data_IF_951955524186
#
_entry.id   IF_951955524186
#
_cell.length_a   1.000
_cell.length_b   1.000
_cell.length_c   1.000
_cell.angle_alpha   90.00
_cell.angle_beta   90.00
_cell.angle_gamma   90.00
#
_symmetry.space_group_name_H-M   'P 1'
#
loop_
_entity.id
_entity.type
_entity.pdbx_description
1 polymer ?
#
# COMPACT_ATOMS: atom_id res chain seq x y z
N UNK A 1 5.97 13.27 -36.96
CA UNK A 1 5.88 14.91 -36.40
C UNK A 1 4.86 14.90 -35.95
N UNK A 2 3.46 14.45 -35.79
CA UNK A 2 2.24 14.53 -35.23
C UNK A 2 2.20 14.22 -33.62
N UNK A 3 2.87 13.24 -33.33
CA UNK A 3 2.93 12.77 -32.02
C UNK A 3 3.70 14.01 -31.17
N UNK A 4 4.64 14.89 -31.59
CA UNK A 4 5.12 15.70 -30.59
C UNK A 4 4.42 17.08 -30.17
N UNK A 5 3.52 17.40 -31.65
CA UNK A 5 2.69 18.13 -31.25
C UNK A 5 1.36 18.06 -30.20
N UNK A 6 0.83 16.80 -29.94
CA UNK A 6 0.24 16.71 -29.16
C UNK A 6 0.45 16.07 -27.51
N UNK A 7 1.58 16.45 -26.98
CA UNK A 7 2.20 16.15 -26.06
C UNK A 7 2.54 17.38 -25.40
N UNK A 8 2.99 18.62 -26.22
CA UNK A 8 3.36 19.75 -26.37
C UNK A 8 1.40 20.79 -25.90
N UNK A 9 0.57 20.47 -26.10
CA UNK A 9 -0.57 20.48 -26.21
C UNK A 9 -1.30 20.25 -24.95
N UNK A 10 -1.06 19.30 -24.79
CA UNK A 10 -1.47 18.58 -23.18
C UNK A 10 -0.51 19.04 -22.34
N UNK A 11 0.55 19.66 -22.34
CA UNK A 11 1.94 19.82 -21.65
C UNK A 11 1.29 21.55 -21.07
N UNK A 12 1.10 22.33 -21.98
CA UNK A 12 0.16 24.09 -22.31
C UNK A 12 -0.72 23.92 -21.90
N UNK A 13 -2.15 22.69 -21.65
CA UNK A 13 -3.09 22.47 -21.13
C UNK A 13 -3.26 22.48 -19.84
N UNK A 14 -2.13 21.52 -19.04
CA UNK A 14 -2.02 21.31 -17.63
C UNK A 14 -1.69 22.66 -16.86
N UNK A 15 -0.98 23.47 -17.37
CA UNK A 15 -0.75 24.76 -17.31
C UNK A 15 -1.53 25.87 -16.92
N UNK A 16 -2.42 25.59 -18.25
CA UNK A 16 -3.71 26.99 -18.36
C UNK A 16 -4.57 26.17 -17.43
N UNK A 17 -4.91 25.03 -16.90
CA UNK A 17 -6.07 24.82 -15.84
C UNK A 17 -5.51 25.46 -14.46
N UNK A 18 -4.33 25.07 -14.03
CA UNK A 18 -3.46 25.50 -13.17
C UNK A 18 -3.52 27.35 -12.84
N UNK A 19 -3.54 28.13 -14.22
CA UNK A 19 -3.87 29.29 -14.24
C UNK A 19 -5.09 29.79 -13.47
N UNK A 20 -5.96 28.58 -14.59
CA UNK A 20 -7.39 29.35 -14.76
C UNK A 20 -8.04 28.83 -13.12
N UNK A 21 -7.40 27.87 -12.33
CA UNK A 21 -8.17 27.72 -10.65
C UNK A 21 -7.36 28.88 -10.13
N UNK A 22 -5.97 29.40 -10.05
CA UNK A 22 -5.49 30.27 -9.69
C UNK A 22 -6.56 31.80 -9.74
N UNK A 23 -7.05 32.15 -11.13
CA UNK A 23 -8.12 33.19 -11.56
C UNK A 23 -9.27 33.16 -10.93
N UNK A 24 -9.39 32.40 -10.87
CA UNK A 24 -11.07 32.66 -9.89
C UNK A 24 -10.80 33.49 -9.14
N UNK A 25 -9.92 33.27 -7.68
CA UNK A 25 -9.66 33.66 -6.92
C UNK A 25 -9.26 35.46 -7.05
N UNK A 26 -9.11 36.29 -8.12
CA UNK A 26 -8.47 37.10 -8.09
C UNK A 26 -8.99 37.94 -9.41
N UNK A 27 -10.15 38.89 -9.45
CA UNK A 27 -11.08 39.22 -10.63
C UNK A 27 -10.23 40.06 -12.15
N UNK A 28 -10.41 39.25 -13.05
CA UNK A 28 -10.01 40.10 -14.50
C UNK A 28 -8.47 39.64 -14.72
N UNK A 29 -8.45 39.05 -15.29
CA UNK A 29 -6.83 38.92 -15.89
C UNK A 29 -7.02 38.92 -17.47
N UNK A 30 -6.89 40.18 -18.01
CA UNK A 30 -7.15 39.56 -20.01
C UNK A 30 -5.76 38.53 -20.37
N UNK A 31 -6.17 37.58 -20.40
CA UNK A 31 -5.12 36.43 -20.99
C UNK A 31 -5.31 36.67 -22.64
N UNK A 32 -4.11 37.48 -22.63
CA UNK A 32 -3.68 37.63 -24.62
C UNK A 32 -3.23 36.46 -24.33
N UNK A 33 -3.81 35.22 -25.32
CA UNK A 33 -3.35 34.31 -25.79
C UNK A 33 -3.25 33.94 -27.18
N UNK A 34 -1.68 34.14 -27.54
CA UNK A 34 -1.50 33.95 -28.80
C UNK A 34 -0.96 32.30 -29.12
N UNK A 35 -2.19 31.62 -29.34
CA UNK A 35 -1.42 30.29 -29.68
C UNK A 35 -2.39 29.11 -28.89
N UNK A 36 -3.83 28.69 -29.09
CA UNK A 36 -4.65 27.24 -28.62
C UNK A 36 -5.23 27.84 -27.25
N UNK A 37 -6.17 29.19 -27.04
CA UNK A 37 -7.10 29.22 -25.92
C UNK A 37 -7.38 27.99 -26.20
N UNK A 38 -8.09 27.38 -25.33
CA UNK A 38 -9.06 26.67 -24.98
C UNK A 38 -10.35 27.47 -24.65
N UNK A 39 -11.68 27.45 -25.19
CA UNK A 39 -12.65 28.21 -24.18
C UNK A 39 -12.93 27.37 -22.80
N UNK A 40 -13.50 28.53 -21.93
CA UNK A 40 -13.32 27.95 -20.56
C UNK A 40 -14.89 26.71 -20.66
N UNK A 41 -15.43 26.80 -21.88
CA UNK A 41 -16.19 25.24 -22.09
C UNK A 41 -15.21 24.47 -22.30
N UNK A 42 -14.45 24.26 -23.09
CA UNK A 42 -13.53 23.25 -22.93
C UNK A 42 -12.59 22.92 -22.11
N UNK A 43 -12.34 24.14 -21.07
CA UNK A 43 -11.89 23.25 -19.78
C UNK A 43 -12.18 22.95 -19.35
N UNK A 44 -13.35 23.81 -19.13
CA UNK A 44 -14.51 22.51 -18.26
C UNK A 44 -15.29 21.26 -18.62
N UNK A 45 -15.03 21.16 -19.64
CA UNK A 45 -15.44 19.41 -20.45
C UNK A 45 -14.28 18.60 -19.69
N UNK A 46 -12.79 19.35 -20.46
CA UNK A 46 -11.68 18.40 -19.94
C UNK A 46 -11.31 18.32 -18.03
N UNK A 47 -11.76 19.18 -17.80
CA UNK A 47 -11.71 18.96 -15.95
C UNK A 47 -13.07 17.80 -15.77
N UNK A 48 -14.47 18.25 -16.01
CA UNK A 48 -15.32 17.36 -16.21
C UNK A 48 -15.03 15.78 -16.58
N UNK A 49 -14.06 15.58 -17.62
CA UNK A 49 -13.44 13.78 -18.02
C UNK A 49 -12.29 13.85 -16.91
N UNK A 50 -11.70 14.65 -16.35
CA UNK A 50 -10.65 14.19 -15.28
C UNK A 50 -11.14 14.63 -14.02
N UNK A 51 -12.31 15.56 -13.98
CA UNK A 51 -13.23 14.83 -12.35
C UNK A 51 -13.30 13.70 -12.46
N UNK A 52 -12.95 13.14 -11.64
CA UNK A 52 -13.19 11.65 -10.77
C UNK A 52 -14.35 12.12 -10.53
N UNK A 53 -15.05 11.54 -11.73
CA UNK A 53 -16.70 10.87 -11.85
C UNK A 53 -17.01 9.37 -11.17
N UNK A 54 -15.85 8.72 -11.23
CA UNK A 54 -16.01 7.72 -10.81
C UNK A 54 -15.31 7.99 -8.80
N UNK A 55 -15.65 8.78 -8.23
CA UNK A 55 -15.14 8.77 -6.98
C UNK A 55 -15.33 7.03 -5.89
N UNK A 56 -13.66 6.62 -6.13
CA UNK A 56 -12.95 5.86 -5.75
C UNK A 56 -14.24 5.41 -4.08
N UNK A 57 -14.83 4.41 -4.01
CA UNK A 57 -15.51 4.34 -2.83
C UNK A 57 -14.34 4.14 -1.17
N UNK A 58 -14.99 4.29 -0.66
CA UNK A 58 -14.00 4.35 1.04
C UNK A 58 -14.75 2.54 1.16
N UNK A 59 -13.62 1.88 1.98
CA UNK A 59 -13.73 1.02 2.32
C UNK A 59 -15.39 0.43 3.15
N UNK A 60 -16.45 0.95 3.47
CA UNK A 60 -17.14 1.14 4.52
C UNK A 60 -18.47 1.05 3.69
N UNK A 61 -18.05 1.60 2.24
CA UNK A 61 -19.14 1.88 1.05
C UNK A 61 -18.82 0.74 0.57
N UNK A 62 -17.52 0.29 0.13
CA UNK A 62 -17.53 -1.02 -0.33
C UNK A 62 -18.14 -2.38 0.21
N UNK A 63 -17.65 -2.36 1.62
CA UNK A 63 -18.41 -3.49 2.51
C UNK A 63 -19.94 -3.43 2.20
N UNK A 64 -20.69 -1.94 2.58
CA UNK A 64 -22.26 -1.77 1.80
C UNK A 64 -22.57 -2.38 0.72
N UNK A 65 -21.74 -2.12 -0.09
CA UNK A 65 -22.10 -2.86 -1.93
C UNK A 65 -22.23 -4.55 -1.42
N UNK A 66 -21.39 -5.04 -0.94
CA UNK A 66 -21.10 -6.10 -0.62
C UNK A 66 -21.57 -6.07 0.50
N UNK A 67 -22.64 -6.38 1.33
CA UNK A 67 -23.21 -6.26 2.64
C UNK A 67 -23.79 -8.37 2.86
N UNK A 68 -24.07 -8.96 1.52
CA UNK A 68 -24.28 -10.35 1.28
C UNK A 68 -23.34 -11.17 1.24
N UNK A 69 -21.67 -10.71 0.85
CA UNK A 69 -20.91 -11.40 0.26
C UNK A 69 -20.77 -12.72 1.38
N UNK A 70 -20.58 -13.86 0.88
CA UNK A 70 -20.14 -15.13 2.03
C UNK A 70 -17.95 -14.54 2.18
N UNK A 71 -18.33 -15.39 3.48
CA UNK A 71 -16.96 -15.27 3.81
C UNK A 71 -16.52 -16.63 3.70
N UNK A 72 -15.65 -16.62 2.37
CA UNK A 72 -15.18 -18.44 2.16
C UNK A 72 -14.01 -18.46 3.27
N UNK A 73 -14.11 -20.80 3.44
CA UNK A 73 -13.23 -21.02 4.70
C UNK A 73 -11.54 -21.40 4.07
N UNK A 74 -12.33 -21.45 2.33
CA UNK A 74 -11.17 -21.95 1.44
C UNK A 74 -9.59 -20.37 1.84
N UNK A 75 -8.45 -21.00 2.26
CA UNK A 75 -7.35 -20.06 1.91
C UNK A 75 -6.61 -20.37 0.82
N UNK A 76 -5.92 -20.03 0.46
CA UNK A 76 -5.12 -19.29 -0.90
C UNK A 76 -4.07 -18.71 -1.19
N UNK A 77 -2.80 -19.53 -1.38
CA UNK A 77 -1.43 -19.10 -0.99
C UNK A 77 -0.99 -18.72 -2.54
N UNK A 78 -0.45 -17.54 -2.08
CA UNK A 78 -0.01 -17.41 -3.42
C UNK A 78 1.50 -16.91 -3.09
N UNK A 79 2.62 -17.47 -4.15
CA UNK A 79 4.15 -17.45 -3.76
C UNK A 79 4.31 -16.31 -4.52
N UNK A 80 5.69 -15.60 -3.79
CA UNK A 80 6.27 -14.07 -4.61
C UNK A 80 7.14 -14.62 -5.97
N UNK A 81 7.33 -15.89 -5.98
CA UNK A 81 8.02 -16.42 -7.17
C UNK A 81 7.12 -16.93 -8.52
N UNK A 82 5.89 -16.60 -7.92
CA UNK A 82 4.51 -16.94 -9.31
C UNK A 82 4.48 -15.42 -9.59
N UNK A 83 5.03 -14.87 -9.65
CA UNK A 83 4.85 -13.59 -10.06
C UNK A 83 4.48 -13.53 -11.58
N UNK A 84 3.59 -12.85 -12.58
CA UNK A 84 3.37 -12.63 -13.94
C UNK A 84 4.08 -11.78 -14.74
N UNK A 85 4.44 -10.11 -13.92
CA UNK A 85 4.84 -9.32 -14.34
C UNK A 85 5.62 -8.84 -13.06
N UNK A 86 6.83 -7.93 -12.97
CA UNK A 86 7.32 -7.44 -12.32
C UNK A 86 8.44 -6.27 -13.07
N UNK A 87 7.79 -4.93 -12.76
CA UNK A 87 8.20 -3.51 -13.11
C UNK A 87 9.35 -2.71 -11.65
N UNK A 88 10.43 -2.21 -12.34
CA UNK A 88 11.13 -0.96 -11.61
C UNK A 88 11.15 -0.23 -12.09
N UNK A 89 10.47 0.74 -11.48
CA UNK A 89 10.15 1.92 -12.27
C UNK A 89 9.21 2.04 -13.43
N UNK A 90 9.55 2.40 -14.53
CA UNK A 90 8.91 2.21 -16.00
C UNK A 90 9.45 1.34 -16.67
N UNK A 91 10.39 -0.11 -16.19
CA UNK A 91 11.15 -0.61 -16.50
C UNK A 91 10.76 -2.07 -16.45
N UNK A 92 10.19 -3.21 -17.09
CA UNK A 92 9.92 -4.15 -16.71
C UNK A 92 11.61 -5.34 -16.53
N UNK A 93 11.75 -5.76 -15.58
CA UNK A 93 12.68 -6.45 -15.10
C UNK A 93 12.42 -7.78 -14.77
N UNK A 94 13.80 -8.58 -14.47
CA UNK A 94 13.37 -9.54 -13.69
C UNK A 94 14.02 -9.37 -11.75
N UNK A 95 12.99 -9.82 -11.16
CA UNK A 95 13.05 -9.35 -9.71
C UNK A 95 14.10 -10.03 -9.13
N UNK A 96 15.40 -9.77 -8.10
CA UNK A 96 16.08 -11.02 -7.58
C UNK A 96 15.36 -11.63 -7.03
N UNK A 97 16.03 -12.92 -6.47
CA UNK A 97 15.20 -14.00 -5.43
C UNK A 97 15.91 -14.17 -4.70
N UNK A 98 15.76 -14.22 -3.79
CA UNK A 98 16.23 -14.74 -2.58
C UNK A 98 15.84 -16.45 -1.67
N UNK A 99 16.58 -17.38 -1.92
CA UNK A 99 16.06 -18.83 -1.17
C UNK A 99 16.23 -19.19 -0.14
N UNK A 100 15.72 -19.54 0.89
CA UNK A 100 15.52 -19.90 2.27
C UNK A 100 16.21 -18.68 3.13
N UNK A 101 16.11 -17.51 2.64
CA UNK A 101 16.18 -16.52 3.21
C UNK A 101 16.35 -16.03 4.76
N UNK A 102 17.11 -15.46 6.06
CA UNK A 102 17.34 -15.51 7.27
C UNK A 102 16.06 -16.98 7.88
N UNK A 103 15.73 -17.64 7.42
CA UNK A 103 15.17 -18.96 7.97
C UNK A 103 14.56 -19.05 7.40
N UNK A 104 13.81 -18.73 6.69
CA UNK A 104 12.08 -18.72 5.28
C UNK A 104 12.22 -19.51 4.81
N UNK A 105 11.98 -20.83 4.68
CA UNK A 105 12.02 -21.67 3.78
C UNK A 105 11.30 -21.04 2.38
N UNK A 106 12.21 -21.40 1.21
CA UNK A 106 11.36 -21.44 0.08
C UNK A 106 12.22 -20.00 -0.82
N UNK A 107 11.32 -19.28 -2.23
CA UNK A 107 11.76 -18.26 -2.39
C UNK A 107 10.93 -17.28 -2.24
N UNK A 108 11.92 -15.93 -1.92
CA UNK A 108 11.13 -14.44 -1.94
C UNK A 108 11.98 -13.55 -2.42
N UNK A 109 10.97 -12.65 -2.98
CA UNK A 109 11.28 -11.83 -4.70
C UNK A 109 11.36 -10.52 -3.52
N UNK A 110 12.60 -9.66 -3.58
CA UNK A 110 12.70 -8.12 -3.49
C UNK A 110 12.10 -7.38 -4.44
N UNK A 111 11.50 -6.73 -4.09
CA UNK A 111 10.91 -5.33 -4.52
C UNK A 111 11.39 -4.45 -4.30
N UNK A 112 11.10 -3.41 -5.12
CA UNK A 112 12.28 -2.09 -5.12
C UNK A 112 11.43 -1.07 -4.25
N UNK A 113 11.65 -0.21 -4.22
CA UNK A 113 11.03 1.35 -3.44
C UNK A 113 9.99 1.84 -4.88
N UNK A 114 9.70 1.40 -5.83
CA UNK A 114 9.26 2.00 -6.75
C UNK A 114 8.43 0.60 -8.09
N UNK A 115 7.37 0.76 -8.79
CA UNK A 115 6.94 -0.41 -9.62
C UNK A 115 6.14 -1.06 -9.10
N UNK A 116 6.14 -2.39 -9.71
CA UNK A 116 5.16 -3.30 -9.38
C UNK A 116 5.49 -4.47 -9.47
N UNK A 117 4.56 -5.62 -8.67
CA UNK A 117 4.36 -7.04 -9.13
C UNK A 117 2.84 -7.63 -8.85
N UNK A 118 2.81 -8.11 -9.58
CA UNK A 118 1.66 -8.71 -10.28
C UNK A 118 1.81 -10.41 -10.10
N UNK A 119 0.46 -11.07 -9.81
CA UNK A 119 -0.08 -11.89 -9.67
C UNK A 119 -1.23 -12.75 -10.46
N UNK A 120 -1.28 -13.83 -10.97
CA UNK A 120 -2.42 -14.48 -11.13
C UNK A 120 -2.72 -15.30 -10.30
N UNK A 121 -4.37 -15.40 -9.91
CA UNK A 121 -4.60 -16.26 -8.76
C UNK A 121 -6.15 -16.51 -9.52
N UNK A 122 -6.22 -18.15 -9.30
CA UNK A 122 -7.55 -18.70 -9.32
C UNK A 122 -8.50 -18.88 -8.27
N UNK A 123 -9.70 -18.21 -7.88
CA UNK A 123 -10.73 -18.12 -6.52
C UNK A 123 -11.67 -19.14 -6.92
N UNK A 124 -11.43 -19.89 -6.15
CA UNK A 124 -12.33 -21.45 -6.23
C UNK A 124 -13.71 -21.14 -6.20
N UNK A 125 -14.30 -19.83 -4.77
CA UNK A 125 -15.58 -19.66 -3.90
C UNK A 125 -15.25 -18.10 -4.56
N UNK A 126 -16.59 -17.66 -4.45
CA UNK A 126 -16.76 -15.89 -4.62
C UNK A 126 -17.27 -15.77 -3.16
N UNK A 127 -16.37 -14.71 -2.85
CA UNK A 127 -16.70 -13.50 -1.60
C UNK A 127 -15.55 -12.70 -0.92
N UNK A 128 -15.75 -12.39 0.17
CA UNK A 128 -15.24 -11.46 0.77
C UNK A 128 -13.71 -12.15 1.65
N UNK A 129 -12.63 -11.65 0.54
CA UNK A 129 -11.52 -12.46 1.58
C UNK A 129 -10.09 -11.35 2.21
N UNK A 130 -9.84 -11.54 3.29
CA UNK A 130 -8.56 -10.37 3.72
C UNK A 130 -7.44 -11.38 3.27
N UNK A 131 -6.74 -10.35 2.88
CA UNK A 131 -5.33 -10.23 2.17
C UNK A 131 -4.38 -9.97 2.94
N UNK A 132 -3.40 -10.89 3.29
CA UNK A 132 -2.19 -10.87 3.85
C UNK A 132 -0.87 -11.10 3.34
N UNK A 133 0.24 -10.43 3.94
CA UNK A 133 1.72 -10.38 2.92
C UNK A 133 2.57 -10.91 4.09
N UNK A 134 3.13 -11.72 3.73
CA UNK A 134 4.25 -12.57 4.22
C UNK A 134 5.69 -11.82 3.77
N UNK A 135 6.01 -10.65 4.55
CA UNK A 135 7.59 -10.08 4.17
C UNK A 135 8.49 -9.81 4.86
N UNK A 136 9.75 -9.54 4.56
CA UNK A 136 11.00 -9.23 5.68
C UNK A 136 11.68 -8.15 4.91
N UNK A 137 11.46 -6.54 6.07
CA UNK A 137 12.12 -5.47 5.69
C UNK A 137 13.62 -5.73 5.44
N UNK A 138 14.15 -5.43 4.54
CA UNK A 138 15.30 -5.12 3.74
C UNK A 138 16.05 -3.48 4.52
N UNK A 139 17.49 -3.49 4.34
CA UNK A 139 18.08 -2.20 4.17
C UNK A 139 17.55 -1.26 3.32
N UNK A 140 17.41 -0.27 3.93
CA UNK A 140 16.37 0.80 3.40
C UNK A 140 16.91 2.28 3.72
N UNK A 141 15.84 3.33 3.60
CA UNK A 141 16.06 4.91 4.38
C UNK A 141 15.38 4.78 5.88
N UNK A 142 14.71 3.88 6.58
CA UNK A 142 14.20 3.89 7.89
C UNK A 142 13.08 4.16 7.57
N UNK A 143 12.47 4.09 6.60
CA UNK A 143 11.04 4.76 7.05
C UNK A 143 10.01 3.30 6.58
N UNK A 144 8.36 3.79 6.99
CA UNK A 144 7.90 2.76 6.33
C UNK A 144 7.80 2.58 5.21
N UNK A 145 7.33 0.83 5.00
CA UNK A 145 7.23 0.56 3.57
C UNK A 145 5.65 0.66 3.23
N UNK A 146 5.78 1.17 2.05
CA UNK A 146 4.54 1.41 1.53
C UNK A 146 4.01 1.04 0.15
N UNK A 147 3.09 0.50 0.51
CA UNK A 147 1.99 -0.38 -0.97
C UNK A 147 0.85 -0.20 -1.11
N UNK A 148 0.19 -0.27 -2.62
CA UNK A 148 -1.05 0.18 -3.11
C UNK A 148 -1.35 -1.28 -3.71
N UNK A 149 -2.40 -1.99 -3.23
CA UNK A 149 -2.89 -3.05 -4.25
C UNK A 149 -4.41 -2.46 -4.93
N UNK A 150 -4.25 -3.40 -6.06
CA UNK A 150 -5.12 -3.80 -7.26
C UNK A 150 -5.59 -4.63 -7.34
N UNK A 151 -6.97 -4.68 -8.02
CA UNK A 151 -7.44 -6.16 -8.34
C UNK A 151 -7.80 -5.84 -9.95
N UNK A 152 -7.80 -6.78 -10.52
CA UNK A 152 -7.99 -6.57 -11.87
C UNK A 152 -7.58 -5.67 -12.80
N UNK A 153 -6.80 -4.44 -12.40
CA UNK A 153 -6.15 -3.51 -12.98
C UNK A 153 -6.77 -2.24 -11.87
N UNK A 154 -7.94 -2.32 -11.21
CA UNK A 154 -8.77 -0.98 -10.61
C UNK A 154 -8.13 -1.39 -8.78
N UNK A 155 -8.73 -0.14 -8.32
CA UNK A 155 -8.45 0.41 -7.20
C UNK A 155 -9.34 -0.29 -6.45
N UNK A 156 -9.84 -1.06 -5.31
CA UNK A 156 -11.53 -1.37 -4.88
C UNK A 156 -12.16 -0.19 -4.57
N UNK A 157 -11.01 -0.05 -3.45
CA UNK A 157 -11.53 1.16 -2.42
C UNK A 157 -10.09 2.19 -2.28
N UNK A 158 -10.28 3.35 -1.69
CA UNK A 158 -9.52 4.27 -1.72
C UNK A 158 -8.46 4.09 -0.55
N UNK A 159 -8.35 3.23 0.37
CA UNK A 159 -7.50 2.83 1.49
C UNK A 159 -6.46 1.99 0.85
N UNK A 160 -6.70 1.19 -0.22
CA UNK A 160 -5.96 0.47 -0.78
C UNK A 160 -5.26 1.15 -1.68
N UNK A 161 -4.80 2.21 -1.59
CA UNK A 161 -4.28 3.19 -2.28
C UNK A 161 -2.93 3.46 -1.56
N UNK A 162 -3.19 3.37 -0.33
CA UNK A 162 -1.57 3.17 0.59
C UNK A 162 -2.14 2.52 2.02
N UNK A 163 -0.76 1.44 1.63
CA UNK A 163 -0.93 0.47 3.11
C UNK A 163 0.25 0.60 3.51
N UNK A 164 0.71 0.46 4.88
CA UNK A 164 2.11 0.76 5.30
C UNK A 164 2.08 -0.56 6.20
N UNK A 165 3.19 -1.08 5.93
CA UNK A 165 4.09 -2.41 6.40
C UNK A 165 5.55 -1.50 7.19
N UNK A 166 5.16 -2.47 8.86
CA UNK A 166 6.03 -1.96 9.48
C UNK A 166 7.62 -2.02 9.68
N UNK A 167 8.37 -1.65 10.59
CA UNK A 167 9.65 -2.39 10.75
C UNK A 167 9.80 -2.38 12.14
N UNK A 168 10.62 -3.66 12.29
CA UNK A 168 10.77 -3.44 13.58
C UNK A 168 11.64 -2.92 14.13
N UNK A 169 11.87 -2.41 15.65
CA UNK A 169 12.40 -1.72 15.79
C UNK A 169 13.09 -2.10 17.45
N UNK A 170 14.17 -2.10 17.79
CA UNK A 170 14.34 -1.99 19.54
C UNK A 170 15.15 -1.06 20.30
N UNK A 171 14.95 -0.74 21.43
CA UNK A 171 15.92 0.28 21.84
C UNK A 171 17.30 -0.27 22.59
N UNK A 172 18.47 0.11 21.98
CA UNK A 172 19.74 -0.59 22.83
C UNK A 172 19.65 -0.11 24.07
N UNK A 173 18.87 -0.83 25.06
CA UNK A 173 19.28 -1.09 26.61
C UNK A 173 20.71 -1.84 26.38
N UNK A 174 21.47 -1.04 27.64
CA UNK A 174 22.64 -1.29 27.38
C UNK A 174 23.10 -2.43 28.42
N UNK A 175 22.18 -3.07 29.12
CA UNK A 175 21.74 -3.93 29.89
C UNK A 175 20.42 -4.23 30.44
N UNK A 176 19.95 -4.77 29.83
CA UNK A 176 18.56 -6.09 30.77
C UNK A 176 19.19 -6.47 31.98
N UNK A 177 18.66 -6.51 33.35
CA UNK A 177 18.86 -7.44 34.60
C UNK A 177 17.40 -7.52 34.98
N UNK A 178 17.34 -8.97 34.37
CA UNK A 178 16.08 -9.19 34.85
C UNK A 178 16.48 -9.94 37.07
N UNK A 179 16.20 -9.62 38.02
CA UNK A 179 16.57 -9.82 39.03
C UNK A 179 14.82 -10.00 39.85
N UNK A 180 14.38 -10.73 40.09
CA UNK A 180 13.40 -10.98 40.98
C UNK A 180 11.84 -10.45 39.96
N UNK A 181 11.63 -10.78 38.88
CA UNK A 181 10.34 -10.55 38.47
C UNK A 181 10.17 -9.12 37.86
N UNK A 182 11.42 -8.07 38.03
CA UNK A 182 11.45 -7.06 37.57
C UNK A 182 12.74 -6.29 36.47
N UNK A 183 11.55 -5.94 35.25
CA UNK A 183 12.83 -5.62 34.52
C UNK A 183 13.52 -4.32 35.18
N UNK A 184 14.85 -4.23 35.34
CA UNK A 184 15.60 -2.80 35.77
C UNK A 184 16.28 -2.44 34.11
N UNK A 185 15.61 -1.26 33.80
CA UNK A 185 16.35 -0.48 32.74
C UNK A 185 17.39 0.45 33.11
N UNK A 186 18.49 -0.13 32.89
CA UNK A 186 19.68 1.07 33.54
C UNK A 186 19.58 2.24 31.96
N UNK A 187 19.52 2.98 31.89
CA UNK A 187 19.91 3.84 31.02
C UNK A 187 21.38 4.07 30.79
N UNK A 188 21.95 4.32 29.69
CA UNK A 188 23.13 4.86 29.76
C UNK A 188 23.75 6.43 29.93
N UNK A 189 24.35 6.10 30.74
CA UNK A 189 25.14 7.86 31.26
C UNK A 189 25.55 8.54 30.32
N UNK A 190 26.10 9.91 30.00
CA UNK A 190 26.96 10.68 29.61
C UNK A 190 28.30 10.61 30.53
N UNK A 191 29.07 11.58 29.73
CA UNK A 191 30.45 11.35 30.81
C UNK A 191 30.25 12.97 32.00
N UNK A 192 28.47 13.52 31.89
CA UNK A 192 28.43 14.14 33.10
C UNK A 192 27.44 14.17 33.77
N UNK A 193 26.78 12.67 33.99
CA UNK A 193 25.79 11.39 34.47
C UNK A 193 24.66 12.09 34.33
N UNK A 194 24.52 12.37 32.98
CA UNK A 194 22.57 12.38 32.44
C UNK A 194 22.25 11.44 31.84
N UNK A 195 21.16 11.36 32.15
CA UNK A 195 21.18 9.56 30.90
C UNK A 195 20.61 10.22 29.76
N UNK A 196 21.13 9.07 29.10
CA UNK A 196 20.83 8.93 27.77
C UNK A 196 19.98 8.50 26.94
N UNK A 197 19.25 8.54 26.26
CA UNK A 197 18.42 8.17 25.26
C UNK A 197 18.70 7.37 25.08
N UNK A 198 18.49 6.12 25.07
CA UNK A 198 18.43 4.80 24.30
C UNK A 198 18.38 5.05 22.79
N UNK A 199 19.27 4.30 21.80
CA UNK A 199 19.68 4.51 20.46
C UNK A 199 17.94 3.42 20.14
N UNK A 200 17.25 3.36 19.21
CA UNK A 200 16.63 2.64 18.26
C UNK A 200 17.44 1.37 17.29
N UNK A 201 17.59 0.45 17.30
CA UNK A 201 18.21 -0.25 16.31
C UNK A 201 16.95 -0.50 15.18
N UNK A 202 17.33 -1.29 14.45
CA UNK A 202 16.32 -1.77 13.39
C UNK A 202 16.65 -3.42 13.80
N UNK A 203 15.66 -4.38 14.31
CA UNK A 203 15.69 -5.78 14.11
C UNK A 203 14.86 -6.53 13.16
N UNK A 204 15.48 -6.59 12.08
CA UNK A 204 14.39 -7.00 10.73
C UNK A 204 14.25 -8.64 10.97
N UNK A 205 12.92 -8.70 10.69
CA UNK A 205 12.21 -10.23 11.03
C UNK A 205 11.07 -10.64 10.28
N UNK A 206 10.63 -11.95 9.82
CA UNK A 206 9.73 -12.11 9.16
C UNK A 206 8.34 -11.64 9.48
N UNK A 207 7.81 -10.96 8.88
CA UNK A 207 6.60 -10.31 9.78
C UNK A 207 5.26 -10.88 8.52
N UNK A 208 4.06 -11.02 9.07
CA UNK A 208 3.05 -11.80 8.19
C UNK A 208 2.02 -10.52 8.91
N UNK A 209 1.55 -9.88 7.75
CA UNK A 209 0.20 -8.63 8.26
C UNK A 209 -0.50 -8.77 7.26
N UNK A 210 -1.83 -8.10 7.86
CA UNK A 210 -2.90 -8.67 7.24
C UNK A 210 -2.94 -6.69 6.48
N UNK A 211 -3.84 -6.51 5.56
CA UNK A 211 -3.67 -4.96 5.14
C UNK A 211 -4.71 -3.98 6.21
N UNK A 212 -4.25 -3.11 7.08
CA UNK A 212 -4.93 -2.13 7.57
C UNK A 212 -4.96 -0.71 7.25
N UNK A 213 -6.18 0.33 7.18
CA UNK A 213 -5.87 1.31 7.02
C UNK A 213 -4.89 2.09 7.77
N UNK A 214 -4.30 2.64 6.64
CA UNK A 214 -2.97 3.42 7.48
C UNK A 214 -2.88 5.01 7.94
N UNK A 215 -4.41 5.63 7.80
CA UNK A 215 -4.96 6.44 8.63
C UNK A 215 -5.22 5.73 9.93
N UNK A 216 -5.93 4.81 10.16
CA UNK A 216 -5.91 4.35 11.64
C UNK A 216 -7.84 4.35 11.65
N UNK A 217 -8.57 4.72 10.83
CA UNK A 217 -9.54 5.59 11.32
C UNK A 217 -10.81 3.85 10.93
N UNK A 218 -9.99 2.89 10.54
CA UNK A 218 -10.61 1.39 10.29
C UNK A 218 -10.10 0.20 10.63
N UNK A 219 -10.05 -0.22 12.16
CA UNK A 219 -9.44 -0.62 13.03
C UNK A 219 -9.09 -2.60 12.45
N UNK A 220 -10.05 -2.65 11.54
CA UNK A 220 -10.61 -4.14 11.22
C UNK A 220 -9.10 -4.57 9.73
N UNK A 221 -9.20 -5.93 9.43
CA UNK A 221 -8.30 -6.14 8.31
C UNK A 221 -9.07 -5.19 7.04
N UNK A 222 -8.76 -4.80 6.48
CA UNK A 222 -9.23 -4.71 5.29
C UNK A 222 -9.59 -6.04 3.97
N UNK A 223 -10.56 -6.02 3.42
CA UNK A 223 -11.30 -7.33 2.84
C UNK A 223 -11.37 -6.55 1.21
N UNK A 224 -11.32 -7.73 0.22
CA UNK A 224 -11.26 -7.53 -1.17
C UNK A 224 -12.48 -8.73 -1.35
N UNK A 225 -13.61 -7.96 -2.13
CA UNK A 225 -14.40 -9.63 -2.74
C UNK A 225 -14.15 -9.57 -4.13
N UNK A 226 -13.87 -10.83 -4.46
CA UNK A 226 -13.40 -11.64 -5.52
C UNK A 226 -14.65 -12.66 -6.13
N UNK A 227 -15.13 -12.38 -7.28
CA UNK A 227 -15.95 -13.45 -8.31
C UNK A 227 -15.24 -15.05 -7.98
N UNK A 228 -16.20 -16.13 -8.10
CA UNK A 228 -15.27 -17.44 -8.61
C UNK A 228 -14.64 -16.74 -10.18
N UNK A 229 -13.60 -17.43 -10.17
CA UNK A 229 -12.96 -17.27 -11.29
C UNK A 229 -11.02 -16.75 -11.53
N UNK A 230 -10.41 -16.39 -11.98
CA UNK A 230 -9.26 -15.82 -12.40
C UNK A 230 -9.14 -14.72 -12.18
N UNK A 231 -8.50 -14.09 -11.18
CA UNK A 231 -8.45 -12.89 -10.91
C UNK A 231 -6.58 -12.19 -11.14
N UNK A 232 -6.39 -10.81 -11.19
CA UNK A 232 -4.91 -10.66 -10.96
C UNK A 232 -4.84 -9.77 -9.87
N UNK A 233 -4.27 -9.63 -9.03
CA UNK A 233 -3.41 -9.03 -7.62
C UNK A 233 -2.19 -8.32 -8.13
N UNK A 234 -2.16 -6.98 -8.08
CA UNK A 234 -1.38 -6.01 -8.38
C UNK A 234 -0.85 -5.08 -7.18
N UNK A 235 0.90 -5.50 -6.37
CA UNK A 235 1.12 -4.51 -5.41
C UNK A 235 2.24 -4.07 -5.66
N UNK A 236 1.62 -2.60 -6.08
CA UNK A 236 2.57 -1.17 -6.43
C UNK A 236 3.66 -0.68 -5.23
N UNK A 237 4.86 -0.85 -5.28
CA UNK A 237 5.44 -0.13 -4.71
C UNK A 237 5.83 1.34 -4.67
N UNK A 238 5.70 2.33 -3.23
CA UNK A 238 5.68 3.72 -3.02
C UNK A 238 6.64 3.78 -2.72
N UNK A 239 7.33 3.33 -1.49
CA UNK A 239 8.65 3.58 -0.88
C UNK A 239 8.81 2.12 -0.18
N UNK A 240 10.35 2.91 -0.11
CA UNK A 240 11.27 0.47 0.86
C UNK A 240 10.74 -0.22 0.27
N UNK A 241 12.26 -0.63 -0.17
CA UNK A 241 12.45 -2.07 -0.54
C UNK A 241 11.62 -3.17 0.56
N UNK A 242 11.16 -4.30 0.12
CA UNK A 242 11.30 -5.72 0.97
C UNK A 242 11.27 -6.54 0.04
N UNK A 243 11.32 -7.99 1.01
CA UNK A 243 11.23 -9.00 0.50
C UNK A 243 10.50 -9.69 0.67
N UNK A 244 9.17 -9.86 -0.31
CA UNK A 244 7.98 -10.52 -0.69
C UNK A 244 8.43 -12.03 -0.46
N UNK A 245 7.83 -12.72 0.54
CA UNK A 245 7.47 -14.60 0.39
C UNK A 245 6.21 -14.96 -0.39
N UNK A 246 5.04 -13.93 0.41
CA UNK A 246 3.82 -14.61 -0.37
C UNK A 246 2.35 -13.39 0.05
N UNK A 247 1.38 -13.86 -0.92
CA UNK A 247 0.52 -13.05 -0.43
C UNK A 247 -0.49 -14.35 0.14
N UNK A 248 -1.30 -14.23 1.08
CA UNK A 248 -2.23 -15.02 1.31
C UNK A 248 -3.73 -14.37 1.50
N UNK A 249 -4.73 -15.09 0.34
CA UNK A 249 -5.89 -14.70 0.93
C UNK A 249 -7.07 -15.78 1.56
N UNK A 250 -7.08 -15.53 2.82
CA UNK A 250 -8.03 -16.04 3.82
C UNK A 250 -9.82 -15.37 4.30
N UNK A 251 -10.08 -16.03 4.83
CA UNK A 251 -11.54 -15.89 6.07
C UNK A 251 -11.12 -14.56 6.55
N UNK A 252 -11.92 -13.77 6.08
CA UNK A 252 -11.92 -12.73 7.54
C UNK A 252 -12.90 -12.92 8.79
N UNK A 253 -11.71 -13.55 10.05
CA UNK A 253 -12.38 -14.14 10.65
C UNK A 253 -12.82 -12.77 11.54
N UNK A 254 -14.31 -13.36 11.39
CA UNK A 254 -14.71 -12.13 12.31
C UNK A 254 -14.62 -11.82 13.48
N UNK A 255 -14.23 -11.00 13.92
CA UNK A 255 -13.40 -10.66 15.57
C UNK A 255 -14.60 -11.04 16.42
N UNK A 256 -14.52 -11.90 16.94
CA UNK A 256 -15.95 -12.48 18.13
C UNK A 256 -15.99 -11.22 19.04
N UNK A 257 -17.46 -10.48 19.19
CA UNK A 257 -17.64 -9.00 19.79
C UNK A 257 -17.37 -9.66 21.45
N UNK A 258 -16.70 -8.90 21.81
CA UNK A 258 -16.52 -8.76 23.62
C UNK A 258 -17.60 -9.71 24.60
N UNK A 259 -18.75 -9.61 23.96
CA UNK A 259 -19.94 -10.55 24.72
C UNK A 259 -19.68 -11.81 24.13
N UNK A 260 -19.51 -12.21 23.01
CA UNK A 260 -19.09 -13.66 22.63
C UNK A 260 -18.13 -14.11 23.19
N UNK A 261 -16.77 -13.30 23.04
CA UNK A 261 -15.86 -14.15 24.31
C UNK A 261 -15.78 -13.78 25.34
N UNK A 262 -16.36 -13.03 25.94
CA UNK A 262 -17.02 -12.92 27.63
C UNK A 262 -17.96 -14.41 28.35
N UNK A 263 -18.48 -14.63 27.05
CA UNK A 263 -19.70 -16.14 27.21
C UNK A 263 -18.93 -17.66 27.42
N UNK A 264 -17.50 -17.27 27.09
CA UNK A 264 -16.94 -18.37 27.10
C UNK A 264 -15.76 -18.40 28.38
#
# INVERSE_FOLDING_TARGET
MKLRATKKKCIALLITVAEIAASLQIGSLNVSAAEASLTQQEARGIVSTYSVTDEIPGFMEYLNEHAGAAYPKTTIEINASDYISYMEGDREKTPEIYSDYEGMPGDSVLTSENGYIEFKVDVPEEGMYELQVEYYPVEGKNSEIQRSFFIDGELPYGELSLIEFSRVWSTDVAQESFANGIYDIAWRKDNQNNDMKPTSVEIPEWVTASLYDSNGYITTPLCVYLTKGTHTISMNSQREPMLLHKLVLKNSETVKSYEEVRKQ
#
